data_IF_135541889132
#
_entry.id   IF_135541889132
#
_cell.length_a   1.000
_cell.length_b   1.000
_cell.length_c   1.000
_cell.angle_alpha   90.00
_cell.angle_beta   90.00
_cell.angle_gamma   90.00
#
_symmetry.space_group_name_H-M   'P 1'
#
loop_
_entity.id
_entity.type
_entity.pdbx_description
1 polymer ?
#
# COMPACT_ATOMS: atom_id res chain seq x y z
N UNK A 1 -33.77 -11.70 -11.36
CA UNK A 1 -33.61 -12.03 -10.13
C UNK A 1 -32.74 -12.59 -9.78
N UNK A 2 -31.74 -12.05 -9.14
CA UNK A 2 -31.03 -12.41 -8.01
C UNK A 2 -31.74 -12.80 -6.94
N UNK A 3 -31.75 -14.14 -6.56
CA UNK A 3 -32.30 -15.07 -5.30
C UNK A 3 -31.54 -14.33 -4.21
N UNK A 4 -32.08 -14.15 -2.68
CA UNK A 4 -31.88 -13.99 -1.79
C UNK A 4 -30.57 -15.37 -1.08
N UNK A 5 -30.80 -16.32 -1.65
CA UNK A 5 -29.75 -17.57 -1.54
C UNK A 5 -28.48 -17.09 -2.01
N UNK A 6 -28.15 -16.19 -3.08
CA UNK A 6 -26.86 -15.79 -3.54
C UNK A 6 -26.05 -14.53 -2.69
N UNK A 7 -27.15 -14.11 -1.96
CA UNK A 7 -26.80 -12.89 -0.79
C UNK A 7 -26.16 -13.02 0.42
N UNK A 8 -27.16 -14.16 0.44
CA UNK A 8 -26.74 -15.23 2.05
C UNK A 8 -25.05 -15.87 1.83
N UNK A 9 -24.70 -16.76 0.44
CA UNK A 9 -23.47 -16.89 0.11
C UNK A 9 -22.90 -16.08 0.18
N UNK A 10 -22.34 -14.66 -0.49
CA UNK A 10 -21.89 -13.81 -0.79
C UNK A 10 -21.59 -12.89 0.70
N UNK A 11 -22.42 -12.67 1.89
CA UNK A 11 -22.45 -12.13 3.35
C UNK A 11 -21.74 -13.91 3.77
N UNK A 12 -21.89 -14.81 3.74
CA UNK A 12 -20.96 -16.00 4.64
C UNK A 12 -19.51 -16.29 4.17
N UNK A 13 -19.68 -15.76 2.89
CA UNK A 13 -17.51 -15.92 2.37
C UNK A 13 -17.28 -14.62 2.66
N UNK A 14 -17.92 -13.41 3.46
CA UNK A 14 -17.30 -12.38 3.54
C UNK A 14 -17.01 -12.48 5.27
N UNK A 15 -18.02 -13.43 5.85
CA UNK A 15 -17.69 -14.00 7.34
C UNK A 15 -16.46 -14.28 7.57
N UNK A 16 -16.93 -15.57 6.50
CA UNK A 16 -15.77 -16.77 6.14
C UNK A 16 -14.57 -16.19 5.99
N UNK A 17 -14.17 -15.07 5.44
CA UNK A 17 -13.21 -14.20 5.65
C UNK A 17 -12.57 -13.40 6.59
N UNK A 18 -13.36 -12.54 7.07
CA UNK A 18 -13.16 -12.24 8.70
C UNK A 18 -12.58 -13.33 9.45
N UNK A 19 -13.18 -14.40 9.75
CA UNK A 19 -12.86 -15.54 10.42
C UNK A 19 -11.53 -16.15 10.40
N UNK A 20 -11.34 -16.25 9.22
CA UNK A 20 -9.66 -16.30 8.97
C UNK A 20 -9.04 -15.03 9.32
N UNK A 21 -9.31 -13.87 9.21
CA UNK A 21 -8.31 -13.15 9.71
C UNK A 21 -8.36 -12.64 11.32
N UNK A 22 -9.44 -13.35 11.77
CA UNK A 22 -8.66 -13.34 13.49
C UNK A 22 -8.47 -14.67 14.14
N UNK A 23 -8.17 -15.60 13.21
CA UNK A 23 -7.20 -16.69 13.55
C UNK A 23 -5.39 -15.89 14.23
N UNK A 24 -5.63 -15.69 14.66
CA UNK A 24 -4.90 -14.70 15.91
C UNK A 24 -3.20 -15.64 15.96
N UNK A 25 -2.75 -15.64 14.92
CA UNK A 25 -1.34 -15.88 14.63
C UNK A 25 -0.28 -14.38 15.10
N UNK A 26 -0.13 -14.10 15.84
CA UNK A 26 1.34 -13.33 16.36
C UNK A 26 2.39 -13.62 15.32
N UNK A 27 2.34 -12.91 14.25
CA UNK A 27 3.44 -13.14 13.13
C UNK A 27 4.35 -12.29 14.16
N UNK A 28 5.55 -13.26 14.64
CA UNK A 28 6.35 -12.71 14.81
C UNK A 28 7.40 -11.76 13.78
N UNK A 29 6.98 -10.70 13.41
CA UNK A 29 7.64 -10.16 12.45
C UNK A 29 9.16 -10.20 12.94
N UNK A 30 9.77 -9.92 11.52
CA UNK A 30 11.38 -9.80 11.98
C UNK A 30 11.78 -8.56 12.14
N UNK A 31 12.87 -8.00 12.15
CA UNK A 31 13.24 -6.62 12.59
C UNK A 31 13.01 -5.68 11.06
N UNK A 32 13.40 -6.25 10.08
CA UNK A 32 13.41 -5.70 8.71
C UNK A 32 11.85 -5.55 8.39
N UNK A 33 11.45 -6.39 8.86
CA UNK A 33 9.96 -6.11 8.57
C UNK A 33 9.10 -5.07 9.50
N UNK A 34 9.60 -5.17 10.80
CA UNK A 34 9.13 -4.00 11.84
C UNK A 34 9.23 -2.50 11.64
N UNK A 35 10.95 -2.49 10.40
CA UNK A 35 11.60 -1.45 10.31
C UNK A 35 10.81 -1.02 8.64
N UNK A 36 10.47 -1.81 7.98
CA UNK A 36 9.69 -1.28 6.71
C UNK A 36 8.04 -0.38 7.17
N UNK A 37 7.85 -1.29 8.35
CA UNK A 37 5.77 -0.80 8.74
C UNK A 37 6.58 0.50 9.61
N UNK A 38 7.61 1.04 10.08
CA UNK A 38 7.80 1.78 10.75
C UNK A 38 7.88 3.41 9.15
N UNK A 39 8.38 2.43 8.83
CA UNK A 39 8.84 4.08 7.31
C UNK A 39 7.79 4.01 7.08
N UNK A 40 6.61 2.98 6.57
CA UNK A 40 5.05 3.33 5.87
C UNK A 40 4.45 4.12 7.29
N UNK A 41 4.33 3.76 8.40
CA UNK A 41 3.73 4.44 9.42
C UNK A 41 4.20 6.03 9.23
N UNK A 42 6.17 6.25 9.90
CA UNK A 42 5.93 7.86 9.06
C UNK A 42 5.44 7.98 8.02
N UNK A 43 5.76 7.97 6.80
CA UNK A 43 5.31 8.50 5.46
C UNK A 43 3.64 8.87 5.49
N UNK A 44 2.84 7.66 6.18
CA UNK A 44 1.72 7.93 6.41
C UNK A 44 1.27 9.23 7.29
N UNK A 45 1.74 9.43 8.67
CA UNK A 45 1.78 10.42 9.30
C UNK A 45 1.71 11.48 8.91
N UNK A 46 3.04 11.88 8.14
CA UNK A 46 3.02 12.87 7.24
C UNK A 46 2.43 13.71 5.94
N UNK A 47 1.13 12.30 5.88
CA UNK A 47 0.09 12.65 4.30
C UNK A 47 1.07 12.48 2.97
N UNK A 48 1.96 11.78 3.64
CA UNK A 48 2.89 11.25 2.15
C UNK A 48 1.72 10.23 1.24
N UNK A 49 1.96 10.30 -0.61
CA UNK A 49 1.28 9.66 -1.26
C UNK A 49 2.00 8.30 -1.47
N UNK A 50 3.34 8.48 -1.51
CA UNK A 50 4.53 7.73 -1.90
C UNK A 50 5.51 7.40 -0.82
N UNK A 51 6.19 5.96 -0.43
CA UNK A 51 7.31 6.11 -0.11
C UNK A 51 8.36 5.30 -0.83
N UNK A 52 9.36 5.87 -0.93
CA UNK A 52 10.58 5.70 -2.04
C UNK A 52 11.93 5.35 -0.75
N UNK A 53 11.72 3.77 -1.12
CA UNK A 53 13.71 3.42 -0.73
C UNK A 53 14.51 2.93 -1.93
N UNK A 54 15.38 3.44 -2.02
CA UNK A 54 16.66 4.21 -3.24
C UNK A 54 17.99 3.35 -2.41
N UNK A 55 18.31 2.01 -2.41
CA UNK A 55 19.46 1.22 -2.26
C UNK A 55 20.81 1.48 -3.44
N UNK A 56 21.61 2.42 -3.16
CA UNK A 56 22.79 2.26 -4.15
C UNK A 56 22.58 3.50 -5.49
N UNK A 57 21.59 4.68 -5.06
CA UNK A 57 20.85 5.58 -5.79
C UNK A 57 22.44 6.24 -6.34
N UNK A 58 22.68 6.53 -7.75
CA UNK A 58 23.55 7.35 -8.29
C UNK A 58 25.21 6.82 -7.94
N UNK A 59 25.32 4.99 -7.28
CA UNK A 59 26.79 4.22 -7.22
C UNK A 59 26.77 4.48 -5.71
N UNK A 60 26.73 5.32 -4.56
CA UNK A 60 26.46 5.33 -3.66
C UNK A 60 26.10 4.14 -2.81
N UNK A 61 27.16 4.04 -1.24
CA UNK A 61 27.38 3.45 -0.84
C UNK A 61 26.03 3.50 -0.03
N UNK A 62 24.90 4.17 0.10
CA UNK A 62 23.67 4.37 1.19
C UNK A 62 22.43 4.02 -0.14
N UNK A 63 21.30 4.00 1.26
CA UNK A 63 20.02 3.82 0.83
C UNK A 63 19.12 5.37 1.15
N UNK A 64 18.69 6.20 0.51
CA UNK A 64 17.91 6.97 0.53
C UNK A 64 16.29 6.64 1.01
N UNK A 65 15.85 6.91 1.95
CA UNK A 65 14.40 6.50 2.69
C UNK A 65 13.51 7.89 2.45
N UNK A 66 12.93 8.14 1.25
CA UNK A 66 12.07 9.53 1.36
C UNK A 66 10.48 9.46 1.45
N UNK A 67 10.12 9.93 1.66
CA UNK A 67 8.13 10.28 1.34
C UNK A 67 7.93 11.04 0.67
N UNK A 68 6.85 11.07 -0.54
CA UNK A 68 6.58 12.18 -1.42
C UNK A 68 5.34 13.07 -0.23
N UNK A 69 5.25 14.05 -0.03
CA UNK A 69 5.10 14.86 1.00
C UNK A 69 4.59 16.36 -0.14
N UNK A 70 3.08 16.36 -0.66
CA UNK A 70 2.25 17.52 -1.28
C UNK A 70 3.26 17.21 -2.82
N UNK A 71 4.10 16.26 -3.36
CA UNK A 71 4.61 16.05 -4.43
C UNK A 71 5.95 16.47 -4.58
N UNK A 72 6.80 16.81 -3.38
CA UNK A 72 7.92 17.04 -2.79
C UNK A 72 8.59 15.43 -1.90
N UNK A 73 9.95 15.75 -2.11
CA UNK A 73 10.46 14.16 -1.48
C UNK A 73 11.18 15.06 -0.23
N UNK A 74 10.91 14.44 0.71
CA UNK A 74 11.34 14.57 2.13
C UNK A 74 12.16 13.18 2.30
N UNK A 75 13.02 13.70 2.93
CA UNK A 75 14.02 12.62 3.74
C UNK A 75 14.32 12.04 4.84
N UNK A 76 13.10 10.69 5.13
CA UNK A 76 13.32 10.37 6.55
C UNK A 76 13.87 9.67 6.97
N UNK A 77 15.17 9.07 5.87
CA UNK A 77 16.45 8.18 6.48
C UNK A 77 17.25 8.38 5.90
N UNK A 78 18.47 7.93 6.36
CA UNK A 78 19.72 7.21 5.54
C UNK A 78 20.52 6.29 6.03
N UNK A 79 20.63 5.11 5.12
CA UNK A 79 20.92 4.16 5.93
C UNK A 79 21.85 3.31 4.82
N UNK A 80 22.52 2.17 5.24
CA UNK A 80 23.49 1.40 4.54
C UNK A 80 22.76 1.17 3.40
N UNK A 81 23.64 1.26 2.22
CA UNK A 81 22.79 0.37 1.06
C UNK A 81 22.71 -1.70 0.92
N UNK A 82 23.28 -2.32 1.84
CA UNK A 82 23.35 -3.35 2.17
C UNK A 82 21.40 -3.24 2.66
N UNK A 83 21.68 -2.53 3.93
CA UNK A 83 20.25 -2.84 5.09
C UNK A 83 19.20 -2.11 3.77
N UNK A 84 18.96 -1.41 3.07
CA UNK A 84 18.46 -1.16 1.65
C UNK A 84 17.54 -1.94 1.36
N UNK A 85 18.64 -3.13 0.57
CA UNK A 85 18.00 -4.36 -0.13
C UNK A 85 17.39 -5.02 0.92
N UNK A 86 18.20 -5.43 1.85
CA UNK A 86 17.26 -6.27 2.69
C UNK A 86 16.12 -6.50 3.24
N UNK A 87 15.54 -4.76 3.51
CA UNK A 87 14.28 -4.62 3.85
C UNK A 87 13.31 -4.34 2.20
N UNK A 88 13.88 -4.32 1.14
CA UNK A 88 13.40 -4.26 0.13
C UNK A 88 12.80 -6.04 -0.07
N UNK A 89 13.83 -6.83 0.10
CA UNK A 89 13.74 -7.91 0.11
C UNK A 89 12.66 -8.72 1.55
N UNK A 90 12.56 -8.24 2.73
CA UNK A 90 11.74 -8.14 3.64
C UNK A 90 10.41 -8.20 2.88
N UNK A 91 9.92 -6.91 2.50
CA UNK A 91 9.11 -6.39 2.02
C UNK A 91 8.16 -7.29 0.88
N UNK A 92 9.08 -7.04 -0.60
CA UNK A 92 8.38 -8.46 -1.48
C UNK A 92 8.27 -9.59 -0.98
N UNK A 93 9.04 -10.78 -0.79
CA UNK A 93 9.22 -12.20 0.10
C UNK A 93 8.28 -12.16 0.95
N UNK A 94 8.33 -11.15 2.58
CA UNK A 94 7.80 -11.60 3.46
C UNK A 94 6.44 -10.86 3.87
N UNK A 95 6.23 -9.96 2.87
CA UNK A 95 5.23 -9.03 3.96
C UNK A 95 3.93 -9.02 2.32
N UNK A 96 3.99 -9.82 0.95
CA UNK A 96 3.61 -9.35 0.15
C UNK A 96 2.62 -10.47 -0.27
N UNK A 97 0.98 -10.61 -0.27
CA UNK A 97 -0.11 -11.07 -0.56
C UNK A 97 -0.33 -11.66 -2.33
N UNK A 98 -0.30 -10.50 -2.88
CA UNK A 98 0.26 -10.85 -4.41
C UNK A 98 1.64 -10.21 -4.74
N UNK A 99 2.58 -11.59 -5.39
CA UNK A 99 3.53 -11.15 -6.03
C UNK A 99 3.27 -11.51 -7.39
N UNK A 100 3.95 -11.37 -8.42
CA UNK A 100 4.34 -11.58 -9.97
C UNK A 100 5.59 -12.10 -9.87
N UNK A 101 6.40 -13.32 -9.75
CA UNK A 101 7.72 -13.88 -9.07
C UNK A 101 7.60 -14.28 -8.34
N UNK A 102 8.98 -15.28 -7.94
CA UNK A 102 9.17 -16.17 -7.02
C UNK A 102 9.83 -15.23 -5.93
N UNK A 103 10.96 -14.70 -6.27
CA UNK A 103 11.83 -14.27 -5.23
C UNK A 103 11.80 -13.11 -5.36
N UNK A 104 13.05 -12.05 -4.22
CA UNK A 104 13.46 -10.49 -4.30
C UNK A 104 13.99 -10.61 -5.35
N UNK A 105 14.60 -9.88 -6.86
CA UNK A 105 15.60 -9.89 -7.36
C UNK A 105 15.78 -8.21 -7.74
N UNK A 106 16.42 -7.77 -7.52
CA UNK A 106 17.45 -6.61 -7.32
C UNK A 106 17.47 -6.02 -9.09
N UNK A 107 17.45 -7.15 -9.71
CA UNK A 107 18.24 -7.18 -11.03
C UNK A 107 17.26 -6.95 -12.38
N UNK A 108 15.93 -7.40 -11.26
CA UNK A 108 14.65 -7.18 -12.67
C UNK A 108 13.57 -6.40 -11.99
N UNK A 109 12.44 -5.61 -12.96
CA UNK A 109 11.53 -5.05 -12.60
C UNK A 109 10.48 -6.16 -11.79
N UNK A 110 9.90 -5.81 -10.27
CA UNK A 110 9.06 -6.43 -9.50
C UNK A 110 8.34 -5.95 -9.28
N UNK A 111 7.24 -6.21 -9.56
CA UNK A 111 5.61 -5.37 -8.46
C UNK A 111 5.34 -6.67 -7.10
N UNK A 112 4.65 -6.12 -6.22
CA UNK A 112 3.64 -6.87 -5.12
C UNK A 112 2.67 -6.12 -5.10
N UNK A 113 1.46 -5.95 -3.76
CA UNK A 113 1.34 -5.61 -3.27
C UNK A 113 1.64 -6.21 -1.54
N UNK A 114 1.80 -5.41 -1.19
CA UNK A 114 1.91 -5.41 0.94
C UNK A 114 0.50 -5.60 1.02
N UNK A 115 0.29 -7.02 2.23
CA UNK A 115 -0.74 -7.43 2.65
C UNK A 115 -1.35 -6.46 4.12
N UNK A 116 -2.77 -6.77 3.97
CA UNK A 116 -3.20 -5.75 4.72
C UNK A 116 -3.13 -5.98 6.43
N UNK A 117 -2.67 -7.10 6.44
CA UNK A 117 -2.53 -7.36 7.84
C UNK A 117 -1.54 -6.61 8.29
N UNK A 118 0.05 -6.64 8.03
CA UNK A 118 0.55 -6.03 8.38
C UNK A 118 0.65 -3.88 8.33
N UNK A 119 -0.08 -3.60 7.73
CA UNK A 119 -0.55 -2.17 7.51
C UNK A 119 -1.52 -1.71 8.31
N UNK A 120 -2.65 -2.71 8.99
CA UNK A 120 -4.08 -1.96 9.50
C UNK A 120 -3.70 -1.50 10.73
N UNK A 121 -2.42 -2.03 11.58
CA UNK A 121 -2.03 -1.07 12.85
C UNK A 121 -1.60 0.42 12.06
N UNK A 122 -1.04 0.88 11.33
CA UNK A 122 -0.50 2.08 10.63
C UNK A 122 -1.66 2.29 10.00
N UNK A 123 -2.73 2.56 10.36
CA UNK A 123 -3.95 3.12 9.27
C UNK A 123 -3.90 3.20 7.83
N UNK A 124 -3.62 1.92 7.36
CA UNK A 124 -3.01 1.65 5.88
C UNK A 124 -4.37 0.54 5.28
N UNK A 125 -5.37 0.59 4.75
CA UNK A 125 -5.71 -0.14 3.75
C UNK A 125 -4.95 -1.15 2.68
N UNK A 126 -3.17 -0.98 2.23
CA UNK A 126 -2.43 -1.33 1.64
C UNK A 126 -1.27 -0.59 0.97
N UNK A 127 -0.58 -1.37 0.37
CA UNK A 127 0.49 -0.19 -0.09
C UNK A 127 0.96 -1.04 -1.25
N UNK A 128 0.82 -0.85 -2.33
CA UNK A 128 1.45 -1.04 -3.86
C UNK A 128 2.80 -0.77 -3.99
N UNK A 129 3.68 -1.96 -4.11
CA UNK A 129 5.06 -2.15 -4.10
C UNK A 129 5.34 -2.45 -5.60
N UNK A 130 6.70 -1.53 -5.89
CA UNK A 130 7.02 -1.77 -7.55
C UNK A 130 8.81 -1.45 -7.37
N UNK A 131 9.32 -2.15 -7.76
CA UNK A 131 11.31 -1.73 -8.03
C UNK A 131 11.45 -1.94 -9.30
N UNK A 132 12.17 -1.23 -9.44
CA UNK A 132 13.37 -1.77 -10.74
C UNK A 132 14.25 -1.50 -10.59
N UNK A 133 15.28 -2.33 -11.68
CA UNK A 133 17.01 -1.77 -11.02
C UNK A 133 17.20 -0.49 -12.26
N UNK A 134 18.13 0.43 -11.52
CA UNK A 134 18.22 1.98 -11.68
C UNK A 134 19.79 2.02 -11.71
N UNK A 135 21.23 2.99 -12.74
CA UNK A 135 22.43 3.11 -12.88
C UNK A 135 22.63 2.92 -10.86
N UNK A 136 23.52 1.94 -10.55
CA UNK A 136 24.35 1.89 -9.06
C UNK A 136 23.43 1.63 -8.28
N UNK A 137 21.97 0.84 -8.63
CA UNK A 137 21.20 0.37 -7.21
C UNK A 137 19.68 0.26 -7.70
N UNK A 138 18.98 0.17 -6.84
CA UNK A 138 17.59 -0.03 -6.93
C UNK A 138 16.49 1.30 -6.77
N UNK A 139 15.30 1.37 -7.38
CA UNK A 139 14.26 2.23 -7.39
C UNK A 139 13.02 1.70 -7.13
N UNK A 140 13.30 2.04 -5.88
CA UNK A 140 11.85 1.38 -5.10
C UNK A 140 10.44 2.14 -4.58
N UNK A 141 9.10 2.20 -4.97
CA UNK A 141 8.22 2.73 -4.35
C UNK A 141 7.22 2.29 -3.56
N UNK A 142 6.64 2.28 -2.74
CA UNK A 142 5.61 2.05 -1.86
C UNK A 142 4.53 3.13 -2.56
N UNK A 143 3.79 2.50 -2.69
CA UNK A 143 2.01 3.64 -2.89
C UNK A 143 1.40 3.20 -2.04
N UNK A 144 0.88 4.41 -1.01
CA UNK A 144 0.20 4.08 -0.03
C UNK A 144 -1.20 4.41 -0.08
N UNK A 145 -1.91 3.33 -0.01
CA UNK A 145 -3.16 3.27 0.08
C UNK A 145 -4.29 3.21 1.00
N UNK A 146 -4.46 4.70 1.58
CA UNK A 146 -5.25 5.16 2.72
C UNK A 146 -6.75 4.22 3.07
N UNK A 147 -6.70 4.44 4.16
CA UNK A 147 -7.94 3.51 4.93
C UNK A 147 -9.25 5.29 4.89
N UNK A 148 -9.42 5.86 3.24
CA UNK A 148 -10.26 6.65 3.60
C UNK A 148 -11.78 5.95 4.16
N UNK A 149 -12.19 5.08 3.97
CA UNK A 149 -13.77 4.63 4.06
C UNK A 149 -14.90 5.63 4.99
N UNK A 150 -13.98 6.41 6.15
CA UNK A 150 -14.83 7.38 6.76
C UNK A 150 -14.85 8.90 6.41
N UNK A 151 -14.02 9.04 5.47
CA UNK A 151 -13.78 10.59 4.91
C UNK A 151 -14.58 11.06 3.61
N UNK A 152 -15.22 10.21 2.93
CA UNK A 152 -15.66 9.65 1.56
C UNK A 152 -16.07 11.19 1.20
N UNK A 153 -15.76 12.11 0.62
CA UNK A 153 -16.14 13.47 0.21
C UNK A 153 -17.72 13.42 -0.36
N UNK A 154 -18.23 14.30 0.36
CA UNK A 154 -20.02 14.70 -0.46
C UNK A 154 -19.51 15.18 -1.86
N UNK A 155 -20.13 15.19 -2.90
CA UNK A 155 -20.35 15.54 -4.16
C UNK A 155 -20.23 17.40 -3.95
N UNK A 156 -20.89 18.11 -3.07
CA UNK A 156 -20.83 19.64 -2.38
C UNK A 156 -19.05 19.45 -2.14
N UNK A 157 -18.51 18.40 -2.00
CA UNK A 157 -17.12 18.97 -1.03
C UNK A 157 -15.91 18.60 -2.25
N UNK A 158 -16.63 17.97 -2.98
CA UNK A 158 -16.00 17.90 -4.17
C UNK A 158 -15.91 18.70 -5.16
N UNK A 159 -16.80 19.45 -5.55
CA UNK A 159 -17.00 21.04 -5.87
C UNK A 159 -18.19 21.05 -6.80
N UNK A 160 -18.99 19.90 -6.79
CA UNK A 160 -20.42 19.62 -7.99
C UNK A 160 -21.12 20.82 -7.53
N UNK A 161 -21.50 21.83 -8.53
CA UNK A 161 -22.65 22.41 -8.79
C UNK A 161 -23.87 21.55 -8.62
N UNK A 162 -25.26 22.09 -7.71
CA UNK A 162 -26.29 21.30 -7.64
C UNK A 162 -26.87 20.24 -8.89
N UNK A 163 -26.74 21.20 -9.90
CA UNK A 163 -27.34 20.56 -10.92
C UNK A 163 -26.52 19.79 -11.82
N UNK A 164 -25.36 19.55 -11.66
CA UNK A 164 -24.42 17.98 -12.04
C UNK A 164 -24.85 17.32 -10.77
N UNK A 165 -24.86 17.17 -9.51
CA UNK A 165 -25.58 16.25 -8.37
C UNK A 165 -26.89 15.90 -8.49
N UNK A 166 -27.95 16.75 -9.41
CA UNK A 166 -29.02 15.98 -9.79
C UNK A 166 -29.33 15.26 -10.86
N UNK A 167 -28.29 15.45 -11.98
CA UNK A 167 -28.26 14.89 -12.99
C UNK A 167 -27.26 13.52 -12.59
N UNK A 168 -26.48 13.64 -11.81
CA UNK A 168 -25.24 12.17 -11.93
C UNK A 168 -26.39 11.50 -11.01
N UNK A 169 -27.42 11.99 -9.83
CA UNK A 169 -28.15 11.39 -8.67
C UNK A 169 -29.60 10.70 -9.47
N UNK A 170 -29.96 11.76 -10.58
CA UNK A 170 -31.01 10.44 -12.00
C UNK A 170 -30.10 9.67 -12.81
N UNK A 171 -29.01 9.77 -13.03
CA UNK A 171 -28.22 8.55 -13.80
C UNK A 171 -28.30 7.36 -13.41
N UNK A 172 -27.79 7.63 -11.77
CA UNK A 172 -27.71 6.33 -11.00
C UNK A 172 -28.86 5.37 -10.55
N UNK A 173 -30.28 6.52 -10.79
CA UNK A 173 -31.38 5.92 -10.40
C UNK A 173 -32.11 5.14 -11.71
N UNK A 174 -31.53 5.26 -12.70
CA UNK A 174 -31.91 5.03 -13.90
C UNK A 174 -31.75 3.59 -14.27
N UNK A 175 -30.25 2.81 -13.42
CA UNK A 175 -30.11 1.41 -13.38
C UNK A 175 -30.67 0.63 -12.14
N UNK A 176 -31.95 0.54 -12.23
CA UNK A 176 -32.77 -0.62 -11.20
C UNK A 176 -33.79 -0.75 -11.65
#
# INVERSE_FOLDING_TARGET
NITWTTLDVIASRYQDSERRSDSNSSQHLNSNQEKVISYLAKANNLGSSDLHITPGRDGSEFTYVEARVHGELEILDVIPRKEGLELLGAAYSGMSDVIKGTQFDPAIPQDARIAENFLKPVNLFGARYSHYPCVGGVYAVFRLIKDDSEDIPTFEELGYMPQQIQTIRRMLQRRS
#
